data_IF_739595543577
#
_entry.id   IF_739595543577
#
_cell.length_a   1.000
_cell.length_b   1.000
_cell.length_c   1.000
_cell.angle_alpha   90.00
_cell.angle_beta   90.00
_cell.angle_gamma   90.00
#
_symmetry.space_group_name_H-M   'P 1'
#
loop_
_entity.id
_entity.type
_entity.pdbx_description
1 polymer ?
#
# COMPACT_ATOMS: atom_id res chain seq x y z
N UNK A 1 -13.52 12.71 7.17
CA UNK A 1 -12.55 12.26 7.48
C UNK A 1 -11.20 12.29 6.99
N UNK A 2 -9.73 13.03 6.95
CA UNK A 2 -8.59 13.28 6.01
C UNK A 2 -7.79 12.14 6.39
N UNK A 3 -7.78 11.05 5.36
CA UNK A 3 -6.74 10.19 5.36
C UNK A 3 -4.81 10.91 5.85
N UNK A 4 -4.58 10.09 6.65
CA UNK A 4 -3.07 10.59 6.98
C UNK A 4 -1.92 9.83 5.81
N UNK A 5 -1.13 10.83 5.89
CA UNK A 5 0.38 10.48 4.82
C UNK A 5 0.33 8.74 4.55
N UNK A 6 0.71 7.99 6.21
CA UNK A 6 0.75 6.64 6.04
C UNK A 6 -0.63 5.60 5.23
N UNK A 7 -1.79 6.43 5.45
CA UNK A 7 -3.12 5.50 4.57
C UNK A 7 -3.02 5.92 3.11
N UNK A 8 -2.60 7.12 3.11
CA UNK A 8 -2.67 7.27 1.30
C UNK A 8 -1.31 6.31 0.78
N UNK A 9 -0.30 6.20 1.70
CA UNK A 9 0.75 5.23 1.24
C UNK A 9 0.12 3.62 1.01
N UNK A 10 -0.26 4.06 2.20
CA UNK A 10 -1.08 2.35 2.20
C UNK A 10 -1.69 2.12 1.11
N UNK A 11 -2.78 2.95 0.43
CA UNK A 11 -4.40 2.58 -0.46
C UNK A 11 -3.11 2.40 -1.52
N UNK A 12 -2.28 3.49 -1.82
CA UNK A 12 -1.29 2.95 -2.96
C UNK A 12 -0.58 1.80 -3.51
N UNK A 13 -0.22 1.45 -2.09
CA UNK A 13 0.25 0.35 -1.79
C UNK A 13 -0.67 -1.18 -2.72
N UNK A 14 -1.58 -0.93 -1.97
CA UNK A 14 -3.07 -2.25 -1.98
C UNK A 14 -3.63 -1.74 -3.63
N UNK A 15 -2.62 -1.05 -4.64
CA UNK A 15 -3.31 -0.69 -5.21
C UNK A 15 -4.94 0.21 -5.91
N UNK A 16 -4.96 0.73 -5.05
CA UNK A 16 -6.40 1.27 -4.73
C UNK A 16 -6.08 3.00 -5.02
N UNK A 17 -7.55 3.46 -6.10
CA UNK A 17 -7.32 5.11 -6.37
C UNK A 17 -7.06 5.71 -5.15
N UNK A 18 -6.72 6.15 -5.52
CA UNK A 18 -6.76 6.94 -4.38
C UNK A 18 -7.95 8.72 -4.59
N UNK A 19 -8.66 9.08 -4.00
CA UNK A 19 -9.86 9.99 -3.94
C UNK A 19 -8.98 11.08 -4.57
N UNK A 20 -7.73 12.11 -4.74
CA UNK A 20 -7.28 12.68 -4.88
C UNK A 20 -6.15 12.69 -5.85
N UNK A 21 -5.76 13.33 -7.04
CA UNK A 21 -4.28 13.46 -7.52
C UNK A 21 -3.67 12.38 -8.19
N UNK A 22 -4.33 11.49 -8.23
CA UNK A 22 -3.46 10.67 -9.11
C UNK A 22 -4.11 10.53 -10.50
N UNK A 23 -3.16 10.36 -11.91
CA UNK A 23 -4.07 10.06 -13.11
C UNK A 23 -5.23 8.78 -13.34
N UNK A 24 -6.27 9.01 -13.75
CA UNK A 24 -6.68 7.93 -14.32
C UNK A 24 -6.55 6.90 -14.99
N UNK A 25 -5.26 7.26 -15.72
CA UNK A 25 -4.27 6.29 -16.72
C UNK A 25 -3.50 5.85 -16.04
N UNK A 26 -3.20 5.54 -14.71
CA UNK A 26 -2.54 5.26 -13.81
C UNK A 26 -2.39 3.56 -14.11
N UNK A 27 -1.15 2.51 -14.88
CA UNK A 27 -1.52 1.44 -14.54
C UNK A 27 -1.66 1.28 -12.74
N UNK A 28 -2.34 -0.09 -12.76
CA UNK A 28 -1.83 -1.25 -11.03
C UNK A 28 -0.65 -1.24 -10.47
N UNK A 29 0.70 -1.75 -11.26
CA UNK A 29 1.83 -1.80 -11.13
C UNK A 29 2.33 0.00 -10.65
N UNK A 30 2.48 1.21 -11.93
CA UNK A 30 2.45 2.46 -11.35
C UNK A 30 1.96 2.85 -9.50
N UNK A 31 0.49 2.26 -9.59
CA UNK A 31 0.03 2.97 -8.25
C UNK A 31 0.91 2.10 -7.20
N UNK A 32 0.92 0.68 -7.05
CA UNK A 32 1.78 0.05 -6.04
C UNK A 32 2.82 0.82 -5.80
N UNK A 33 3.58 0.72 -7.37
CA UNK A 33 5.06 1.16 -6.52
C UNK A 33 4.98 3.06 -6.24
N UNK A 34 4.47 3.79 -6.78
CA UNK A 34 4.09 5.01 -5.70
C UNK A 34 4.06 4.89 -4.55
N UNK A 35 3.08 3.94 -4.00
CA UNK A 35 2.51 3.86 -2.83
C UNK A 35 3.76 3.07 -1.73
N UNK A 36 4.08 2.08 -2.48
CA UNK A 36 5.89 1.46 -1.66
C UNK A 36 6.75 3.05 -1.50
N UNK A 37 7.01 3.75 -2.54
CA UNK A 37 8.15 4.79 -2.63
C UNK A 37 7.43 6.15 -1.62
N UNK A 38 6.03 6.55 -1.56
CA UNK A 38 5.57 7.38 -0.46
C UNK A 38 5.71 6.54 0.54
N UNK A 39 5.86 5.19 1.39
CA UNK A 39 6.07 5.01 2.30
C UNK A 39 7.47 4.50 2.95
N UNK A 40 8.16 4.31 2.12
CA UNK A 40 9.65 3.99 2.01
C UNK A 40 9.82 6.01 2.92
N UNK A 41 9.46 7.05 1.83
CA UNK A 41 9.86 8.53 2.19
C UNK A 41 9.64 8.08 3.87
N UNK A 42 8.22 8.24 4.18
CA UNK A 42 7.93 8.86 5.56
C UNK A 42 8.57 7.74 6.76
N UNK A 43 8.78 6.55 6.17
CA UNK A 43 8.89 5.55 7.08
C UNK A 43 10.62 5.19 7.47
N UNK A 44 11.16 5.86 6.36
CA UNK A 44 12.68 5.95 6.11
C UNK A 44 13.35 4.61 6.42
N UNK A 45 12.63 3.62 5.83
CA UNK A 45 12.38 1.84 5.60
C UNK A 45 12.37 1.69 4.31
N UNK A 46 12.78 0.39 3.69
CA UNK A 46 11.73 -0.59 2.87
C UNK A 46 11.56 -1.68 3.20
N UNK A 47 10.31 -1.79 2.92
CA UNK A 47 9.96 -3.48 3.54
C UNK A 47 9.53 -3.67 2.17
N UNK A 48 9.93 -3.31 0.88
CA UNK A 48 9.03 -4.01 -0.22
C UNK A 48 7.65 -4.10 -0.07
N UNK A 49 6.94 -4.77 -1.12
CA UNK A 49 5.90 -4.66 -1.71
C UNK A 49 5.36 -5.34 -1.04
N UNK A 50 5.77 -5.77 0.76
CA UNK A 50 4.29 -6.38 1.73
C UNK A 50 3.21 -5.16 2.40
N UNK A 51 2.17 -5.59 2.10
CA UNK A 51 1.60 -4.49 3.02
C UNK A 51 1.14 -4.75 4.40
N UNK A 52 1.15 -6.79 4.52
CA UNK A 52 1.47 -6.88 5.87
C UNK A 52 2.51 -6.26 6.67
N UNK A 53 3.82 -6.59 6.10
CA UNK A 53 4.85 -5.62 6.89
C UNK A 53 4.81 -4.12 7.14
N UNK A 54 4.21 -3.91 6.15
CA UNK A 54 3.77 -1.77 6.34
C UNK A 54 2.61 -2.09 7.05
N UNK A 55 2.39 -2.26 7.12
CA UNK A 55 0.92 -2.20 8.52
C UNK A 55 1.37 -2.69 9.50
N UNK A 56 1.90 -3.43 10.22
CA UNK A 56 2.90 -3.59 11.13
C UNK A 56 3.57 -2.61 11.68
N UNK A 57 4.43 -2.33 10.78
CA UNK A 57 5.61 -1.41 11.07
C UNK A 57 5.11 0.32 11.44
N UNK A 58 4.22 0.50 10.49
CA UNK A 58 3.69 2.45 10.64
C UNK A 58 2.57 1.91 12.21
N UNK A 59 2.11 0.79 12.40
CA UNK A 59 1.60 0.59 13.91
C UNK A 59 2.11 1.03 14.81
N UNK A 60 3.15 0.17 14.94
CA UNK A 60 4.18 -0.36 15.80
C UNK A 60 5.33 1.26 16.45
N UNK A 61 5.27 1.95 14.90
CA UNK A 61 6.06 3.57 15.16
C UNK A 61 5.29 4.58 15.05
N UNK A 62 4.09 4.38 14.51
CA UNK A 62 3.42 5.60 14.37
C UNK A 62 3.05 6.59 13.28
N UNK A 63 4.44 6.30 12.36
CA UNK A 63 5.55 6.63 11.25
C UNK A 63 4.57 7.45 10.00
N UNK A 64 4.39 8.53 9.99
CA UNK A 64 3.53 9.54 8.68
C UNK A 64 2.12 9.73 9.88
N UNK A 65 1.75 9.37 11.15
CA UNK A 65 0.73 9.66 11.83
C UNK A 65 -0.02 8.38 11.67
N UNK A 66 0.35 7.00 11.68
CA UNK A 66 -0.57 5.93 11.46
C UNK A 66 -1.61 5.63 12.35
N UNK A 67 -2.53 5.96 12.12
CA UNK A 67 -3.70 5.77 13.22
C UNK A 67 -5.02 5.19 12.88
N UNK A 68 -5.48 3.85 12.76
CA UNK A 68 -6.51 3.37 12.44
C UNK A 68 -6.81 2.69 14.01
N UNK A 69 -8.20 2.12 14.32
CA UNK A 69 -8.81 1.43 15.32
C UNK A 69 -9.19 0.36 14.64
N UNK A 70 -8.99 -1.21 15.03
CA UNK A 70 -8.95 -2.34 15.19
C UNK A 70 -10.64 -2.68 14.78
N UNK A 71 -11.42 -1.37 15.47
CA UNK A 71 -12.86 -1.78 15.86
C UNK A 71 -13.66 -1.74 14.17
N UNK A 72 -13.64 -1.40 13.26
CA UNK A 72 -14.02 -1.85 12.31
C UNK A 72 -13.49 -2.61 10.90
N UNK A 73 -12.12 -2.93 11.44
CA UNK A 73 -11.46 -4.23 10.39
C UNK A 73 -11.07 -3.97 9.26
N UNK A 74 -10.68 -2.22 8.87
CA UNK A 74 -10.77 -1.90 7.47
C UNK A 74 -9.41 -2.27 6.68
N UNK A 75 -8.27 -2.19 6.85
CA UNK A 75 -6.84 -2.22 6.72
C UNK A 75 -6.50 -3.69 6.47
N UNK A 76 -6.67 -4.63 7.70
CA UNK A 76 -6.39 -6.32 7.40
C UNK A 76 -7.37 -6.79 6.07
N UNK A 77 -8.81 -6.39 6.54
CA UNK A 77 -9.35 -6.63 5.14
C UNK A 77 -9.00 -6.38 3.91
N UNK A 78 -8.53 -5.62 3.49
CA UNK A 78 -7.94 -5.12 2.84
C UNK A 78 -6.66 -5.03 2.30
N UNK A 79 -6.06 -5.66 2.82
CA UNK A 79 -4.67 -5.90 2.87
C UNK A 79 -5.24 -7.42 2.17
N UNK A 80 -6.07 -8.15 3.26
CA UNK A 80 -6.31 -9.93 2.73
C UNK A 80 -6.50 -9.57 1.44
N UNK A 81 -7.86 -8.74 0.79
CA UNK A 81 -8.48 -8.95 -0.64
C UNK A 81 -7.27 -8.64 -1.35
N UNK A 82 -5.96 -7.73 -0.95
CA UNK A 82 -5.16 -7.64 -2.42
C UNK A 82 -4.17 -8.59 -2.40
N UNK A 83 -3.83 -9.53 -1.30
CA UNK A 83 -2.91 -10.43 -1.35
C UNK A 83 -3.43 -11.76 -1.86
N UNK A 84 -5.44 -11.61 -1.78
CA UNK A 84 -6.03 -12.60 -2.79
C UNK A 84 -6.11 -12.38 -4.00
N UNK A 85 -6.07 -11.39 -4.64
CA UNK A 85 -6.10 -10.56 -6.02
C UNK A 85 -4.51 -10.89 -6.72
N UNK A 86 -5.04 -11.70 -8.11
CA UNK A 86 -4.22 -12.03 -8.74
C UNK A 86 -3.50 -11.15 -9.94
N UNK A 87 -4.59 -10.20 -9.86
CA UNK A 87 -3.37 -9.38 -10.54
C UNK A 87 -2.80 -8.30 -10.24
N UNK A 88 -3.14 -8.20 -8.43
CA UNK A 88 -2.32 -7.78 -8.29
C UNK A 88 -0.88 -8.35 -7.51
N UNK A 89 -1.12 -9.42 -7.52
CA UNK A 89 0.12 -10.41 -7.68
C UNK A 89 0.99 -10.30 -9.01
N UNK A 90 0.32 -10.39 -10.00
CA UNK A 90 1.06 -10.05 -11.28
C UNK A 90 1.52 -8.99 -11.67
N UNK A 91 1.14 -8.01 -10.70
CA UNK A 91 1.91 -6.74 -10.90
C UNK A 91 3.20 -6.37 -9.57
N UNK A 92 2.71 -6.68 -8.71
CA UNK A 92 4.16 -6.90 -7.95
C UNK A 92 5.29 -7.80 -8.46
N UNK A 93 4.31 -8.92 -8.96
CA UNK A 93 6.34 -9.87 -9.77
C UNK A 93 6.71 -9.37 -10.60
N UNK A 94 5.92 -8.60 -11.86
CA UNK A 94 6.44 -7.60 -12.68
C UNK A 94 7.47 -6.11 -12.04
N UNK A 95 7.41 -5.86 -10.72
CA UNK A 95 7.87 -5.17 -10.20
C UNK A 95 9.38 -5.33 -9.57
N UNK A 96 9.20 -6.47 -8.92
CA UNK A 96 10.48 -7.56 -8.30
C UNK A 96 10.94 -8.24 -9.80
N UNK A 97 10.70 -7.94 -10.81
CA UNK A 97 11.29 -8.29 -12.11
C UNK A 97 11.30 -9.93 -11.78
N UNK A 98 10.32 -10.62 -11.14
CA UNK A 98 10.21 -11.79 -11.46
C UNK A 98 9.42 -12.03 -12.60
N UNK A 99 9.74 -13.07 -13.17
CA UNK A 99 9.24 -13.34 -14.94
C UNK A 99 7.47 -13.65 -14.38
N UNK A 100 6.86 -13.11 -15.20
CA UNK A 100 5.26 -13.35 -14.80
C UNK A 100 5.07 -14.75 -15.26
N UNK A 101 4.08 -15.48 -14.31
CA UNK A 101 3.90 -16.83 -14.45
C UNK A 101 2.87 -17.12 -15.85
#
# INVERSE_FOLDING_TARGET
MRLTPAQVGMLGLLGQLLPMGMPRDQSLADRIRDGHTFLVRIAKVDLGYDPQAWHEHLRDTNAGGYRWSNKHLGFPRRIASALADPEWQRAVAVLRGEPGA
#
